data_IF_742865840310
#
_entry.id   IF_742865840310
#
_cell.length_a   1.000
_cell.length_b   1.000
_cell.length_c   1.000
_cell.angle_alpha   90.00
_cell.angle_beta   90.00
_cell.angle_gamma   90.00
#
_symmetry.space_group_name_H-M   'P 1'
#
loop_
_entity.id
_entity.type
_entity.pdbx_description
1 polymer ?
#
# COMPACT_ATOMS: atom_id res chain seq x y z
N UNK A 1 -31.66 8.34 -30.32
CA UNK A 1 -31.71 7.76 -28.48
C UNK A 1 -30.77 7.85 -28.03
N UNK A 2 -29.29 7.73 -27.93
CA UNK A 2 -28.48 8.06 -26.55
C UNK A 2 -28.06 9.79 -26.48
N UNK A 3 -27.91 10.44 -27.60
CA UNK A 3 -27.79 11.69 -27.36
C UNK A 3 -28.80 12.62 -26.84
N UNK A 4 -29.94 12.18 -26.90
CA UNK A 4 -31.06 12.78 -25.88
C UNK A 4 -30.71 12.53 -24.22
N UNK A 5 -30.36 11.42 -23.76
CA UNK A 5 -30.03 11.01 -22.74
C UNK A 5 -29.10 11.18 -21.99
N UNK A 6 -28.19 11.87 -22.88
CA UNK A 6 -26.43 12.49 -22.29
C UNK A 6 -27.36 13.94 -22.22
N UNK A 7 -27.97 14.66 -22.71
CA UNK A 7 -28.56 15.43 -22.71
C UNK A 7 -29.29 16.02 -21.79
N UNK A 8 -30.28 15.26 -21.29
CA UNK A 8 -31.04 14.96 -19.82
C UNK A 8 -30.22 15.24 -18.45
N UNK A 9 -29.11 13.97 -18.65
CA UNK A 9 -28.01 14.02 -17.61
C UNK A 9 -27.47 15.17 -17.50
N UNK A 10 -27.13 15.98 -18.28
CA UNK A 10 -25.99 16.88 -18.12
C UNK A 10 -27.57 18.12 -17.84
N UNK A 11 -28.43 17.99 -18.22
CA UNK A 11 -29.60 19.43 -17.38
C UNK A 11 -29.75 19.11 -16.16
N UNK A 12 -29.61 17.66 -15.37
CA UNK A 12 -29.80 17.48 -14.38
C UNK A 12 -29.20 17.38 -13.53
N UNK A 13 -28.10 17.23 -13.87
CA UNK A 13 -26.46 17.72 -13.10
C UNK A 13 -26.14 19.61 -12.85
N UNK A 14 -26.59 19.86 -13.86
CA UNK A 14 -26.75 21.69 -13.96
C UNK A 14 -27.76 22.12 -12.75
N UNK A 15 -29.12 21.31 -12.68
CA UNK A 15 -30.20 22.30 -11.54
C UNK A 15 -30.04 21.60 -10.33
N UNK A 16 -29.46 20.14 -10.04
CA UNK A 16 -28.32 20.04 -9.02
C UNK A 16 -27.12 20.28 -8.16
N UNK A 17 -26.73 21.60 -9.10
CA UNK A 17 -25.66 22.36 -9.14
C UNK A 17 -25.81 24.14 -8.68
N UNK A 18 -27.10 24.30 -8.58
CA UNK A 18 -27.12 25.38 -8.46
C UNK A 18 -28.39 25.70 -6.75
N UNK A 19 -28.77 25.03 -6.37
CA UNK A 19 -29.10 24.35 -5.34
C UNK A 19 -29.03 24.39 -3.91
N UNK A 20 -27.34 24.35 -3.51
CA UNK A 20 -26.70 23.83 -2.15
C UNK A 20 -26.01 25.05 -1.88
N UNK A 21 -26.49 25.89 -1.72
CA UNK A 21 -26.07 27.17 -1.09
C UNK A 21 -26.94 27.09 0.20
N UNK A 22 -26.52 27.01 1.80
CA UNK A 22 -27.22 27.33 2.95
C UNK A 22 -27.06 25.69 3.05
N UNK A 23 -26.95 25.32 4.53
CA UNK A 23 -27.46 24.31 5.86
C UNK A 23 -28.27 22.90 5.66
N UNK A 24 -27.51 21.94 5.60
CA UNK A 24 -27.76 21.50 7.15
C UNK A 24 -27.56 19.84 7.06
N UNK A 25 -26.56 19.27 8.26
CA UNK A 25 -26.10 18.25 8.32
C UNK A 25 -27.56 17.48 8.69
N UNK A 26 -28.03 16.32 8.02
CA UNK A 26 -28.70 15.30 8.93
C UNK A 26 -29.44 14.34 7.81
N UNK A 27 -29.54 14.75 6.44
CA UNK A 27 -30.38 13.95 5.31
C UNK A 27 -29.71 13.22 4.28
N UNK A 28 -28.52 13.18 4.04
CA UNK A 28 -27.84 12.58 2.90
C UNK A 28 -28.28 10.73 2.91
N UNK A 29 -28.43 10.09 4.08
CA UNK A 29 -28.36 8.89 4.05
C UNK A 29 -29.68 8.28 3.52
N UNK A 30 -30.31 8.68 3.00
CA UNK A 30 -31.82 8.39 2.66
C UNK A 30 -31.97 8.20 0.93
N UNK A 31 -31.65 9.41 0.51
CA UNK A 31 -31.25 9.17 -0.99
C UNK A 31 -30.66 8.03 -1.56
N UNK A 32 -29.69 7.94 -1.43
CA UNK A 32 -28.79 7.06 -2.09
C UNK A 32 -28.86 5.51 -2.09
N UNK A 33 -30.24 5.27 -0.73
CA UNK A 33 -30.71 3.98 -1.48
C UNK A 33 -31.64 3.71 -2.20
N UNK A 34 -32.46 4.46 -2.86
CA UNK A 34 -33.12 4.39 -3.88
C UNK A 34 -33.03 4.41 -5.47
N UNK A 35 -31.64 4.79 -5.75
CA UNK A 35 -30.92 4.68 -7.16
C UNK A 35 -30.35 3.68 -7.46
N UNK A 36 -30.24 2.73 -6.18
CA UNK A 36 -29.58 0.86 -6.77
C UNK A 36 -30.38 0.01 -6.84
N UNK A 37 -31.92 0.27 -6.47
CA UNK A 37 -33.13 -0.50 -6.60
C UNK A 37 -33.18 -1.21 -8.42
N UNK A 38 -32.65 -0.65 -9.69
CA UNK A 38 -33.15 -0.76 -10.70
C UNK A 38 -31.68 -1.06 -11.46
N UNK A 39 -30.47 -1.50 -10.91
CA UNK A 39 -29.61 -1.93 -11.77
C UNK A 39 -29.38 -3.69 -11.95
N UNK A 40 -30.35 -4.35 -11.15
CA UNK A 40 -30.41 -5.79 -11.24
C UNK A 40 -31.55 -6.14 -12.35
N UNK A 41 -31.56 -5.51 -13.51
CA UNK A 41 -31.89 -6.01 -14.93
C UNK A 41 -31.03 -6.20 -16.00
N UNK A 42 -29.88 -5.68 -15.79
CA UNK A 42 -28.59 -5.69 -16.65
C UNK A 42 -27.39 -6.30 -16.67
N UNK A 43 -27.37 -7.82 -16.72
CA UNK A 43 -26.55 -9.15 -16.90
C UNK A 43 -26.73 -10.35 -16.11
N UNK A 44 -26.85 -11.18 -17.11
CA UNK A 44 -27.02 -12.54 -16.48
C UNK A 44 -25.75 -13.38 -15.51
N UNK A 45 -24.62 -12.52 -15.47
CA UNK A 45 -23.56 -12.87 -14.95
C UNK A 45 -23.68 -12.64 -13.29
N UNK A 46 -24.55 -12.82 -12.31
CA UNK A 46 -24.89 -11.94 -10.89
C UNK A 46 -25.59 -13.28 -9.87
N UNK A 47 -25.46 -14.29 -10.22
CA UNK A 47 -26.31 -15.43 -9.98
C UNK A 47 -25.42 -16.51 -9.56
N UNK A 48 -24.01 -16.53 -9.09
CA UNK A 48 -23.26 -17.36 -8.46
C UNK A 48 -22.06 -16.87 -7.88
N UNK A 49 -22.57 -15.91 -6.44
CA UNK A 49 -21.82 -16.28 -4.81
C UNK A 49 -22.44 -17.01 -4.05
N UNK A 50 -21.90 -17.64 -2.76
CA UNK A 50 -22.91 -18.13 -1.90
C UNK A 50 -23.17 -17.79 -0.95
N UNK A 51 -24.27 -17.46 -0.17
CA UNK A 51 -24.43 -17.07 1.08
C UNK A 51 -23.38 -17.27 1.89
N UNK A 52 -22.72 -16.89 2.90
CA UNK A 52 -21.95 -17.44 3.76
C UNK A 52 -22.70 -16.78 5.71
N UNK A 53 -23.24 -17.44 6.16
CA UNK A 53 -24.32 -17.23 7.42
C UNK A 53 -23.19 -16.78 8.50
N UNK A 54 -23.20 -15.71 9.18
CA UNK A 54 -22.32 -15.16 10.24
C UNK A 54 -22.41 -16.24 11.11
N UNK A 55 -21.71 -16.91 12.13
CA UNK A 55 -21.75 -17.47 13.23
C UNK A 55 -20.49 -17.83 14.03
N UNK A 56 -20.38 -17.53 15.19
CA UNK A 56 -19.24 -17.87 16.03
C UNK A 56 -17.56 -17.04 15.75
N UNK A 57 -17.07 -16.21 15.86
CA UNK A 57 -15.97 -16.24 15.88
C UNK A 57 -15.59 -14.61 17.15
N UNK A 58 -15.91 -15.56 18.67
CA UNK A 58 -15.33 -14.79 20.23
C UNK A 58 -13.99 -15.75 20.20
N UNK A 59 -13.59 -16.85 19.61
CA UNK A 59 -12.47 -17.53 20.15
C UNK A 59 -11.05 -17.50 19.63
N UNK A 60 -10.93 -16.42 18.87
CA UNK A 60 -9.73 -16.54 18.22
C UNK A 60 -8.86 -15.18 17.87
N UNK A 61 -9.21 -14.32 19.19
CA UNK A 61 -8.79 -12.97 19.26
C UNK A 61 -7.09 -12.89 19.43
N UNK A 62 -6.74 -14.06 20.77
CA UNK A 62 -5.41 -14.09 21.20
C UNK A 62 -4.68 -14.72 20.01
N UNK A 63 -4.95 -15.41 19.05
CA UNK A 63 -3.70 -15.97 18.55
C UNK A 63 -3.73 -15.56 17.11
N UNK A 64 -3.97 -14.40 16.70
CA UNK A 64 -3.87 -13.44 15.46
C UNK A 64 -2.98 -12.82 15.88
N UNK A 65 -2.15 -12.30 16.67
CA UNK A 65 -1.37 -11.01 17.33
C UNK A 65 0.12 -11.43 16.71
N UNK A 66 0.01 -12.65 16.47
CA UNK A 66 1.71 -13.08 16.54
C UNK A 66 1.96 -13.76 14.84
N UNK A 67 1.08 -13.64 13.78
CA UNK A 67 0.79 -14.05 12.77
C UNK A 67 0.84 -12.99 11.26
N UNK A 68 0.87 -11.55 12.08
CA UNK A 68 1.08 -10.68 10.96
C UNK A 68 1.82 -9.60 10.91
N UNK A 69 2.82 -9.63 11.62
CA UNK A 69 4.21 -8.88 11.14
C UNK A 69 4.76 -9.03 9.58
N UNK A 70 4.67 -8.92 8.74
CA UNK A 70 5.64 -8.79 7.23
C UNK A 70 7.47 -9.61 7.75
N UNK A 71 7.56 -9.38 9.44
CA UNK A 71 8.73 -10.68 10.07
C UNK A 71 8.12 -12.03 9.41
N UNK A 72 6.75 -12.40 10.20
CA UNK A 72 6.44 -13.56 10.01
C UNK A 72 6.74 -14.14 8.89
N UNK A 73 5.89 -13.24 7.50
CA UNK A 73 6.49 -14.34 6.31
C UNK A 73 7.65 -14.54 5.83
N UNK A 74 8.79 -13.88 6.11
CA UNK A 74 10.15 -13.82 5.73
C UNK A 74 10.38 -15.02 6.91
N UNK A 75 9.69 -15.37 7.64
CA UNK A 75 10.57 -16.69 8.73
C UNK A 75 10.60 -18.41 7.44
N UNK A 76 12.31 -18.26 7.02
CA UNK A 76 12.97 -19.52 6.84
C UNK A 76 13.79 -19.46 6.44
N UNK A 77 13.62 -18.67 5.37
CA UNK A 77 14.25 -19.28 3.57
C UNK A 77 14.81 -17.86 3.22
N UNK A 78 15.14 -17.07 4.03
CA UNK A 78 15.77 -15.53 3.33
C UNK A 78 16.42 -14.94 3.84
N UNK A 79 17.08 -15.27 5.45
CA UNK A 79 17.62 -14.94 6.20
C UNK A 79 18.88 -15.78 6.80
N UNK A 80 19.27 -16.90 6.04
CA UNK A 80 20.61 -17.36 6.40
C UNK A 80 21.67 -16.46 6.08
N UNK A 81 22.55 -16.83 6.21
CA UNK A 81 24.22 -16.02 6.30
C UNK A 81 24.38 -16.04 4.56
N UNK A 82 24.33 -17.17 4.05
CA UNK A 82 24.35 -17.25 2.77
C UNK A 82 23.60 -16.46 2.20
N UNK A 83 22.06 -16.58 2.00
CA UNK A 83 21.20 -15.45 1.26
C UNK A 83 21.58 -13.92 1.44
N UNK A 84 21.95 -13.76 3.05
CA UNK A 84 22.31 -12.20 3.08
C UNK A 84 23.18 -11.62 1.84
N UNK A 85 24.70 -12.98 2.35
CA UNK A 85 25.70 -12.59 1.39
C UNK A 85 25.76 -12.67 -0.27
N UNK A 86 24.92 -13.52 -1.01
CA UNK A 86 24.19 -13.22 -2.18
C UNK A 86 23.34 -12.41 -2.41
N UNK A 87 22.64 -11.81 -1.59
CA UNK A 87 21.67 -10.54 -1.37
C UNK A 87 22.41 -9.48 -1.58
N UNK A 88 23.92 -9.26 -0.49
CA UNK A 88 24.32 -8.24 -0.79
C UNK A 88 25.32 -8.02 -1.85
N UNK A 89 25.87 -9.33 -2.72
CA UNK A 89 26.89 -8.85 -3.87
C UNK A 89 25.70 -8.63 -5.12
N UNK A 90 24.39 -8.69 -4.97
CA UNK A 90 23.46 -8.18 -5.83
C UNK A 90 22.82 -6.92 -5.94
N UNK A 91 22.97 -6.32 -4.70
CA UNK A 91 22.74 -5.21 -4.30
C UNK A 91 24.01 -3.99 -4.18
N UNK A 92 25.01 -5.01 -4.33
CA UNK A 92 26.52 -4.15 -4.91
C UNK A 92 26.31 -3.27 -6.19
N UNK A 93 25.76 -4.07 -7.01
CA UNK A 93 25.49 -3.57 -8.18
C UNK A 93 24.49 -2.50 -8.81
N UNK A 94 23.68 -2.29 -7.67
CA UNK A 94 23.05 -0.72 -7.01
C UNK A 94 23.71 0.20 -6.31
N UNK A 95 24.64 0.13 -5.70
CA UNK A 95 25.89 0.77 -5.09
C UNK A 95 25.06 0.87 -3.88
N UNK A 96 24.45 -0.21 -3.22
CA UNK A 96 23.80 -0.68 -1.80
C UNK A 96 24.73 -1.25 -1.16
N UNK A 97 24.97 -0.71 0.14
CA UNK A 97 26.11 -1.96 0.48
C UNK A 97 25.28 -2.50 1.69
N UNK A 98 24.93 -3.61 1.80
CA UNK A 98 24.14 -4.27 2.79
C UNK A 98 25.00 -4.92 4.33
N UNK A 99 24.70 -3.89 5.09
CA UNK A 99 25.14 -4.64 6.69
C UNK A 99 24.44 -5.96 7.12
N UNK A 100 25.32 -6.93 6.50
CA UNK A 100 24.67 -8.58 6.57
C UNK A 100 25.34 -8.66 8.19
N UNK A 101 26.29 -8.49 8.68
CA UNK A 101 26.44 -8.67 9.91
C UNK A 101 25.92 -8.03 11.36
N UNK A 102 25.34 -6.34 11.08
CA UNK A 102 24.00 -5.85 11.78
C UNK A 102 22.78 -7.11 11.60
N UNK A 103 22.74 -7.29 10.28
CA UNK A 103 21.02 -8.23 10.83
C UNK A 103 21.38 -9.61 11.06
N UNK A 104 22.73 -10.11 11.18
CA UNK A 104 23.16 -11.68 11.69
C UNK A 104 23.27 -11.17 12.99
N UNK A 105 23.41 -10.15 13.92
CA UNK A 105 23.62 -9.57 14.97
C UNK A 105 22.08 -9.88 15.68
N UNK A 106 21.07 -8.63 15.24
CA UNK A 106 20.11 -8.66 15.67
C UNK A 106 19.26 -10.39 15.62
N UNK A 107 19.64 -11.03 14.93
CA UNK A 107 18.44 -12.18 14.47
C UNK A 107 19.06 -13.23 15.48
N UNK A 108 20.68 -12.80 15.84
CA UNK A 108 20.82 -13.86 17.16
C UNK A 108 20.25 -13.25 18.26
N UNK A 109 20.17 -11.97 18.53
CA UNK A 109 19.60 -11.69 19.95
C UNK A 109 17.89 -12.26 19.58
N UNK A 110 17.14 -11.68 18.48
CA UNK A 110 16.35 -12.55 18.14
C UNK A 110 15.96 -13.85 18.55
N UNK A 111 16.75 -14.60 18.17
CA UNK A 111 16.77 -16.32 18.99
C UNK A 111 17.12 -16.62 20.43
N UNK A 112 18.03 -16.29 20.84
CA UNK A 112 18.12 -16.20 22.10
C UNK A 112 17.25 -15.45 22.92
N UNK A 113 16.29 -14.66 22.93
CA UNK A 113 15.46 -14.29 23.45
C UNK A 113 13.85 -14.91 23.24
N UNK A 114 13.73 -15.06 22.05
CA UNK A 114 12.79 -16.36 21.78
C UNK A 114 12.73 -17.72 22.34
N UNK A 115 13.96 -18.03 22.54
CA UNK A 115 14.34 -19.31 23.47
C UNK A 115 14.10 -19.05 24.78
N UNK A 116 14.65 -18.18 25.27
CA UNK A 116 13.96 -17.96 26.83
C UNK A 116 12.85 -17.64 27.01
N UNK A 117 12.00 -16.86 26.28
CA UNK A 117 10.45 -16.50 26.14
C UNK A 117 9.51 -17.91 26.23
N UNK A 118 10.34 -18.58 25.64
CA UNK A 118 9.36 -20.11 25.50
C UNK A 118 10.06 -21.22 26.51
N UNK A 119 10.78 -20.99 27.20
CA UNK A 119 11.39 -21.84 28.43
C UNK A 119 10.91 -21.08 29.59
N UNK A 120 10.19 -20.05 29.67
CA UNK A 120 9.76 -19.13 30.74
C UNK A 120 8.05 -19.32 31.00
N UNK A 121 7.70 -19.57 29.61
CA UNK A 121 6.10 -19.48 29.22
C UNK A 121 6.22 -21.18 29.64
N UNK A 122 6.76 -22.02 29.00
CA UNK A 122 6.65 -23.69 29.43
C UNK A 122 7.05 -24.02 30.65
N UNK A 123 7.62 -23.18 31.73
CA UNK A 123 7.98 -23.32 32.98
C UNK A 123 6.39 -22.39 33.80
N UNK A 124 6.32 -21.70 33.41
CA UNK A 124 4.98 -21.06 33.92
C UNK A 124 3.95 -21.79 33.63
N UNK A 125 3.77 -22.20 32.49
CA UNK A 125 2.52 -23.03 32.27
C UNK A 125 2.46 -24.39 32.85
N UNK A 126 3.86 -25.37 33.28
CA UNK A 126 4.08 -26.31 34.20
C UNK A 126 3.71 -25.72 35.19
N UNK A 127 4.10 -24.84 36.15
CA UNK A 127 4.09 -25.19 37.50
C UNK A 127 2.64 -23.91 37.26
N UNK A 128 1.95 -23.51 36.82
CA UNK A 128 0.19 -23.43 37.04
C UNK A 128 -0.88 -24.46 36.48
N UNK A 129 -0.36 -25.48 36.42
CA UNK A 129 -0.85 -27.08 36.06
C UNK A 129 -0.65 -27.65 37.58
N UNK A 130 0.84 -27.46 37.83
CA UNK A 130 0.87 -28.57 39.47
C UNK A 130 0.07 -27.30 40.36
N UNK A 131 -0.27 -25.85 40.32
CA UNK A 131 -1.26 -25.33 41.29
C UNK A 131 -2.66 -26.10 41.38
N UNK A 132 -2.98 -26.08 40.31
CA UNK A 132 -4.53 -27.05 40.10
C UNK A 132 -4.22 -28.20 40.85
N UNK A 133 -3.21 -29.13 40.53
CA UNK A 133 -3.20 -30.42 41.61
C UNK A 133 -3.03 -29.97 42.59
N UNK A 134 -2.18 -29.53 43.01
CA UNK A 134 -2.02 -29.06 44.87
C UNK A 134 -3.17 -28.73 45.57
N UNK A 135 -4.34 -28.01 44.86
CA UNK A 135 -5.04 -27.17 45.29
C UNK A 135 -6.05 -28.44 45.84
N UNK A 136 -6.34 -29.07 44.94
CA UNK A 136 -7.20 -30.35 45.05
C UNK A 136 -6.68 -31.74 46.02
N UNK A 137 -5.65 -31.53 46.46
CA UNK A 137 -5.12 -32.47 47.72
C UNK A 137 -5.16 -31.12 48.26
N UNK A 138 -5.64 -30.10 48.75
CA UNK A 138 -5.69 -29.37 50.06
C UNK A 138 -4.12 -29.23 50.72
N UNK A 139 -3.33 -28.83 49.98
CA UNK A 139 -1.52 -28.33 49.90
C UNK A 139 -1.80 -27.01 49.62
N UNK A 140 -0.78 -26.16 50.68
CA UNK A 140 -0.43 -25.01 50.70
C UNK A 140 0.17 -24.33 48.85
N UNK A 141 -0.31 -23.58 48.49
CA UNK A 141 0.38 -23.33 47.10
C UNK A 141 0.72 -21.49 46.67
N UNK A 142 1.04 -21.49 48.30
CA UNK A 142 1.19 -19.87 48.40
C UNK A 142 2.69 -19.48 47.68
N UNK A 143 3.47 -20.23 47.82
CA UNK A 143 5.44 -20.26 47.26
C UNK A 143 5.09 -20.18 45.93
N UNK A 144 3.97 -21.03 45.03
CA UNK A 144 4.49 -22.05 44.03
C UNK A 144 3.24 -20.35 43.44
N UNK A 145 2.86 -19.94 43.80
CA UNK A 145 1.44 -18.70 43.46
C UNK A 145 2.61 -17.44 43.28
N UNK A 146 3.58 -17.13 44.50
CA UNK A 146 4.57 -16.34 43.85
C UNK A 146 5.57 -16.20 43.30
N UNK A 147 6.00 -17.76 42.92
CA UNK A 147 6.99 -17.98 41.29
C UNK A 147 6.11 -17.89 40.10
N UNK A 148 4.23 -18.07 39.67
CA UNK A 148 4.27 -17.80 39.16
C UNK A 148 4.05 -16.44 38.38
N UNK A 149 3.38 -15.92 39.45
CA UNK A 149 3.53 -14.61 39.05
C UNK A 149 4.63 -13.84 38.58
N UNK A 150 6.07 -14.21 39.53
CA UNK A 150 7.42 -13.89 39.07
C UNK A 150 7.62 -14.38 38.07
N UNK A 151 7.48 -15.63 37.18
CA UNK A 151 7.53 -16.02 36.14
C UNK A 151 6.33 -15.11 35.04
N UNK A 152 5.24 -14.58 35.41
CA UNK A 152 4.77 -14.02 34.30
C UNK A 152 4.97 -12.54 34.43
N UNK A 153 5.83 -12.17 35.12
CA UNK A 153 6.71 -10.73 34.97
C UNK A 153 7.69 -10.84 34.06
N UNK A 154 8.36 -11.86 33.91
CA UNK A 154 9.80 -12.26 33.11
C UNK A 154 8.91 -12.77 31.88
N UNK A 155 7.91 -13.39 31.49
CA UNK A 155 7.63 -13.60 30.45
C UNK A 155 7.00 -12.43 29.88
N UNK A 156 6.60 -11.37 30.23
CA UNK A 156 6.20 -9.53 29.83
C UNK A 156 7.77 -9.22 29.21
N UNK A 157 8.30 -9.08 30.36
CA UNK A 157 9.49 -8.49 29.53
C UNK A 157 10.55 -8.53 28.40
N UNK A 158 10.30 -10.40 28.36
CA UNK A 158 10.72 -11.04 27.21
C UNK A 158 10.09 -11.18 26.26
N UNK A 159 8.45 -11.05 25.94
CA UNK A 159 7.76 -10.49 24.95
C UNK A 159 8.11 -9.10 24.70
N UNK A 160 7.99 -7.98 25.79
CA UNK A 160 8.59 -6.63 25.26
C UNK A 160 9.82 -6.39 24.45
N UNK A 161 10.95 -7.25 24.70
CA UNK A 161 12.70 -7.53 24.85
C UNK A 161 12.38 -8.03 22.85
N UNK A 162 11.82 -9.55 22.63
CA UNK A 162 11.31 -9.11 21.49
C UNK A 162 10.63 -8.61 20.83
N UNK A 163 9.64 -7.46 20.73
CA UNK A 163 8.96 -6.67 20.01
C UNK A 163 9.93 -5.70 19.84
N UNK A 164 10.86 -5.30 20.70
CA UNK A 164 11.75 -4.08 20.50
C UNK A 164 12.73 -4.57 19.19
N UNK A 165 13.15 -6.18 19.64
CA UNK A 165 14.12 -6.52 18.64
C UNK A 165 13.17 -7.11 16.84
N UNK A 166 12.10 -7.14 17.20
CA UNK A 166 11.35 -7.25 16.16
C UNK A 166 10.83 -6.17 15.03
N UNK A 167 11.11 -4.83 15.71
CA UNK A 167 10.80 -3.25 15.23
C UNK A 167 11.69 -2.82 14.42
N UNK A 168 12.93 -3.42 15.56
CA UNK A 168 14.60 -3.11 14.49
C UNK A 168 14.70 -3.58 13.53
N UNK A 169 14.64 -4.74 13.43
CA UNK A 169 14.86 -5.96 12.28
C UNK A 169 13.81 -5.21 10.95
N UNK A 170 12.39 -5.11 11.29
CA UNK A 170 11.51 -4.95 10.42
C UNK A 170 11.98 -3.24 9.64
N UNK A 171 12.71 -2.49 10.42
CA UNK A 171 12.84 -0.49 9.74
C UNK A 171 14.12 -1.21 9.18
N UNK A 172 15.37 -2.20 9.39
CA UNK A 172 16.61 -2.38 8.80
C UNK A 172 15.89 -3.18 7.35
N UNK A 173 14.84 -4.36 7.37
CA UNK A 173 14.73 -4.64 6.12
C UNK A 173 14.19 -3.70 5.67
N UNK A 174 13.21 -2.92 5.73
CA UNK A 174 12.29 -2.13 4.86
C UNK A 174 13.41 -1.09 4.49
N UNK A 175 14.03 -0.90 4.55
CA UNK A 175 15.85 -0.15 4.10
C UNK A 175 16.03 -0.59 2.81
N UNK A 176 15.80 -1.98 2.31
CA UNK A 176 16.83 -2.58 1.68
C UNK A 176 16.01 -2.73 0.25
N UNK A 177 17.05 -2.07 -0.50
CA UNK A 177 15.82 -1.66 -2.17
C UNK A 177 16.31 -3.66 -2.65
N UNK A 178 14.61 -3.87 -3.57
CA UNK A 178 14.55 -4.99 -4.36
C UNK A 178 16.26 -5.18 -4.87
N UNK A 179 16.92 -6.54 -5.07
CA UNK A 179 17.74 -6.97 -5.87
C UNK A 179 17.08 -7.06 -7.48
N UNK A 180 18.43 -6.63 -8.10
CA UNK A 180 18.60 -6.69 -9.68
C UNK A 180 18.44 -7.77 -9.86
N UNK A 181 17.52 -7.57 -11.04
CA UNK A 181 16.81 -9.16 -11.87
C UNK A 181 18.73 -9.78 -12.67
N UNK A 182 19.23 -11.04 -12.57
CA UNK A 182 20.11 -11.19 -13.52
C UNK A 182 20.29 -10.41 -14.77
N UNK A 183 19.78 -10.12 -15.77
CA UNK A 183 19.53 -10.01 -16.84
C UNK A 183 19.67 -8.45 -17.11
N UNK A 184 19.16 -7.46 -15.92
CA UNK A 184 19.71 -6.04 -15.50
C UNK A 184 21.09 -5.67 -15.82
N UNK A 185 21.65 -5.24 -16.57
CA UNK A 185 22.75 -4.30 -17.11
C UNK A 185 23.27 -3.32 -15.71
N UNK A 186 24.75 -3.60 -15.24
CA UNK A 186 25.42 -2.94 -14.31
C UNK A 186 25.63 -1.87 -14.63
N UNK A 187 25.27 -0.89 -14.06
CA UNK A 187 25.26 0.62 -14.18
C UNK A 187 25.57 1.66 -13.27
N UNK A 188 26.35 2.41 -13.51
CA UNK A 188 26.35 3.65 -12.18
C UNK A 188 25.75 4.67 -12.72
N UNK A 189 25.12 4.78 -13.27
CA UNK A 189 23.82 5.78 -13.59
C UNK A 189 23.14 5.97 -14.50
N UNK A 190 21.81 6.96 -15.17
CA UNK A 190 21.59 6.37 -16.26
C UNK A 190 22.07 6.92 -17.52
N UNK A 191 23.84 7.65 -17.35
CA UNK A 191 24.82 7.46 -18.78
C UNK A 191 24.69 5.82 -19.43
N UNK A 192 25.07 4.80 -18.17
CA UNK A 192 25.31 3.27 -18.76
C UNK A 192 23.84 2.88 -19.59
N UNK A 193 22.71 3.48 -19.47
CA UNK A 193 21.39 2.62 -20.03
C UNK A 193 21.62 1.72 -21.59
N UNK A 194 21.39 1.15 -21.20
CA UNK A 194 21.23 0.30 -23.19
C UNK A 194 20.20 0.38 -23.27
N UNK A 195 20.33 1.47 -24.78
CA UNK A 195 19.17 1.68 -25.64
C UNK A 195 18.70 0.08 -26.57
N UNK A 196 17.14 -0.01 -25.95
CA UNK A 196 17.03 -1.53 -26.35
C UNK A 196 16.29 -1.44 -27.65
N UNK A 197 15.59 -0.17 -27.81
CA UNK A 197 14.32 -0.36 -28.97
C UNK A 197 14.65 1.32 -29.38
N UNK A 198 14.24 1.82 -30.53
CA UNK A 198 13.86 2.81 -30.92
C UNK A 198 12.69 2.90 -32.08
N UNK A 199 11.53 3.59 -31.95
CA UNK A 199 10.85 3.75 -33.58
C UNK A 199 10.25 5.12 -33.41
N UNK A 200 10.22 4.89 -34.82
CA UNK A 200 10.42 6.39 -35.64
C UNK A 200 11.38 7.25 -35.49
N UNK A 201 11.66 8.20 -36.49
CA UNK A 201 12.50 9.50 -36.87
C UNK A 201 11.90 10.70 -36.06
N UNK A 202 12.76 11.41 -35.34
CA UNK A 202 12.92 12.73 -34.88
C UNK A 202 12.00 13.51 -35.68
N UNK A 203 11.34 14.35 -35.77
CA UNK A 203 10.45 15.10 -36.85
C UNK A 203 11.61 16.22 -36.92
N UNK A 204 12.57 16.72 -38.45
CA UNK A 204 13.17 17.53 -39.17
C UNK A 204 12.13 19.04 -38.87
N UNK A 205 12.49 20.01 -38.60
CA UNK A 205 11.61 21.10 -38.37
C UNK A 205 12.43 22.15 -39.55
N UNK A 206 11.88 22.47 -40.26
CA UNK A 206 12.41 24.40 -41.46
C UNK A 206 12.22 25.51 -41.09
N UNK A 207 12.04 25.39 -39.48
CA UNK A 207 11.54 26.82 -38.30
C UNK A 207 11.82 26.48 -37.24
N UNK A 208 12.26 27.68 -36.40
CA UNK A 208 13.18 27.37 -35.16
C UNK A 208 12.43 26.73 -34.09
N UNK A 209 12.24 25.91 -33.21
CA UNK A 209 11.79 24.98 -32.70
C UNK A 209 11.45 25.72 -31.24
N UNK A 210 9.96 25.47 -30.96
CA UNK A 210 9.24 26.35 -29.57
C UNK A 210 9.55 25.35 -28.81
N UNK A 211 9.44 25.44 -27.36
CA UNK A 211 8.94 24.30 -26.73
C UNK A 211 7.38 24.36 -25.83
N UNK A 212 7.44 23.49 -25.13
CA UNK A 212 5.86 23.39 -24.79
C UNK A 212 5.50 24.91 -24.15
N UNK A 213 6.43 25.21 -23.40
CA UNK A 213 5.78 26.82 -22.19
C UNK A 213 5.96 27.47 -23.33
N UNK A 214 6.57 28.17 -24.39
CA UNK A 214 6.46 28.73 -25.69
C UNK A 214 4.96 28.63 -26.09
N UNK A 215 4.62 27.46 -26.56
CA UNK A 215 3.51 27.30 -27.77
C UNK A 215 2.31 27.15 -26.37
N UNK A 216 2.71 27.27 -25.67
CA UNK A 216 1.20 26.94 -24.82
C UNK A 216 0.80 28.30 -24.35
N UNK A 217 1.39 29.15 -23.72
CA UNK A 217 1.41 30.88 -23.75
C UNK A 217 0.95 31.24 -24.78
N UNK A 218 1.85 30.96 -26.00
CA UNK A 218 1.56 31.35 -27.24
C UNK A 218 -0.19 31.09 -27.52
N UNK A 219 -0.50 30.49 -27.13
CA UNK A 219 -2.00 29.55 -27.17
C UNK A 219 -3.12 30.15 -26.49
N UNK A 220 -2.40 30.67 -25.33
CA UNK A 220 -3.42 30.79 -24.33
C UNK A 220 -3.38 29.51 -23.14
N UNK A 221 -3.33 28.79 -23.35
CA UNK A 221 -3.62 27.66 -23.08
C UNK A 221 -2.85 26.87 -21.53
N UNK A 222 -1.69 26.98 -21.61
CA UNK A 222 -0.61 27.05 -20.54
C UNK A 222 -0.17 28.47 -19.49
N UNK A 223 -0.74 28.51 -18.30
CA UNK A 223 -0.71 29.76 -17.48
C UNK A 223 -0.08 29.50 -15.93
N UNK A 224 1.31 29.68 -16.11
CA UNK A 224 1.81 29.67 -14.56
C UNK A 224 2.38 30.50 -14.29
N UNK A 225 1.47 31.82 -13.93
CA UNK A 225 1.36 32.89 -13.55
C UNK A 225 0.53 32.55 -12.48
N UNK A 226 -0.50 32.19 -13.31
CA UNK A 226 -2.29 32.09 -12.18
C UNK A 226 -1.41 30.94 -11.54
N UNK A 227 -1.32 29.55 -11.58
CA UNK A 227 -0.81 28.68 -11.11
C UNK A 227 -0.11 28.83 -9.45
N UNK A 228 0.77 29.87 -9.78
CA UNK A 228 2.01 30.43 -9.22
C UNK A 228 1.13 31.28 -8.02
N UNK A 229 -0.04 31.99 -8.37
CA UNK A 229 -0.84 32.74 -7.60
C UNK A 229 -1.49 31.79 -6.58
N UNK A 230 -1.83 30.48 -7.22
CA UNK A 230 -2.51 29.83 -6.53
C UNK A 230 -1.82 28.64 -5.72
N UNK A 231 -0.83 27.48 -6.02
CA UNK A 231 -0.06 26.85 -5.20
C UNK A 231 1.40 27.06 -5.35
N UNK A 232 1.88 28.13 -5.97
CA UNK A 232 2.96 28.38 -5.99
C UNK A 232 3.96 27.59 -7.23
N UNK A 233 5.30 27.78 -7.36
CA UNK A 233 6.24 27.05 -8.19
C UNK A 233 5.71 25.06 -8.68
N UNK A 234 6.00 24.94 -10.03
CA UNK A 234 5.94 23.56 -10.33
C UNK A 234 4.36 23.33 -10.42
N UNK A 235 3.48 24.40 -10.34
CA UNK A 235 1.97 24.09 -11.17
C UNK A 235 1.96 24.64 -11.90
N UNK A 236 0.99 24.32 -13.03
CA UNK A 236 0.75 25.09 -14.63
C UNK A 236 -1.32 24.94 -13.89
N UNK A 237 -1.54 25.86 -14.68
CA UNK A 237 -3.49 26.14 -14.88
C UNK A 237 -3.27 25.73 -16.82
N UNK A 238 -4.13 24.87 -17.07
CA UNK A 238 -4.29 24.65 -18.45
C UNK A 238 -5.41 25.32 -18.69
N UNK A 239 -5.83 25.66 -20.00
CA UNK A 239 -7.40 26.23 -20.61
C UNK A 239 -7.27 26.17 -21.82
N UNK A 240 -8.94 26.50 -22.20
CA UNK A 240 -9.11 26.06 -23.54
C UNK A 240 -8.80 24.92 -23.93
N UNK A 241 -8.36 25.04 -25.47
CA UNK A 241 -7.91 23.68 -26.78
C UNK A 241 -6.85 22.73 -25.83
N UNK A 242 -6.00 23.65 -25.23
CA UNK A 242 -4.72 22.72 -24.17
C UNK A 242 -5.31 21.58 -23.82
N UNK A 243 -5.98 22.33 -22.40
CA UNK A 243 -7.01 21.17 -21.20
C UNK A 243 -8.10 20.51 -22.00
N UNK A 244 -8.76 20.83 -23.15
CA UNK A 244 -9.31 19.96 -23.37
C UNK A 244 -8.91 18.63 -24.37
N UNK A 245 -6.96 18.74 -24.73
CA UNK A 245 -6.06 17.90 -25.46
C UNK A 245 -6.15 17.05 -24.32
N UNK A 246 -5.41 17.37 -22.89
CA UNK A 246 -5.00 17.17 -21.91
C UNK A 246 -6.22 15.88 -21.50
N UNK A 247 -6.85 16.51 -21.47
CA UNK A 247 -7.99 15.16 -21.22
C UNK A 247 -8.40 14.33 -22.17
N UNK A 248 -7.93 14.46 -23.32
CA UNK A 248 -8.57 13.98 -24.65
C UNK A 248 -7.51 12.71 -24.75
N UNK A 249 -6.57 13.00 -24.50
CA UNK A 249 -4.68 11.88 -24.39
C UNK A 249 -5.37 11.35 -23.12
N UNK A 250 -5.98 12.01 -21.70
CA UNK A 250 -5.88 10.99 -20.67
C UNK A 250 -7.30 9.62 -21.26
N UNK A 251 -8.14 10.05 -21.56
CA UNK A 251 -9.40 9.19 -22.11
C UNK A 251 -8.64 8.20 -23.20
N UNK A 252 -8.36 9.10 -24.28
CA UNK A 252 -7.39 7.41 -25.19
C UNK A 252 -6.95 6.27 -24.58
N UNK A 253 -5.59 6.95 -23.49
CA UNK A 253 -5.20 5.91 -22.70
C UNK A 253 -5.98 4.93 -21.77
N UNK A 254 -6.57 5.47 -21.20
CA UNK A 254 -7.60 4.69 -20.33
C UNK A 254 -8.32 3.52 -21.69
N UNK A 255 -9.22 3.75 -22.69
CA UNK A 255 -10.04 3.95 -23.78
C UNK A 255 -9.47 2.61 -24.19
N UNK A 256 -8.01 2.86 -24.48
CA UNK A 256 -6.87 2.10 -25.21
C UNK A 256 -6.08 0.99 -24.24
N UNK A 257 -6.24 0.83 -22.65
CA UNK A 257 -5.91 -0.19 -22.35
C UNK A 257 -6.95 -0.74 -21.34
N UNK A 258 -7.74 -0.49 -21.66
CA UNK A 258 -9.38 -1.49 -21.38
C UNK A 258 -9.81 -1.78 -22.19
N UNK A 259 -10.17 -1.57 -23.92
CA UNK A 259 -10.83 -2.00 -24.99
C UNK A 259 -9.33 -3.10 -26.14
N UNK A 260 -8.57 -2.82 -25.41
CA UNK A 260 -7.11 -3.50 -26.63
C UNK A 260 -6.15 -4.07 -25.77
N UNK A 261 -6.22 -3.68 -24.36
CA UNK A 261 -5.15 -4.38 -23.80
C UNK A 261 -5.32 -5.33 -22.44
N UNK A 262 -6.79 -4.96 -22.31
CA UNK A 262 -7.61 -6.28 -21.62
C UNK A 262 -7.26 -5.50 -20.11
N UNK A 263 -7.06 -4.57 -19.63
CA UNK A 263 -6.81 -3.85 -18.60
C UNK A 263 -8.64 -3.60 -18.16
N UNK A 264 -8.64 -4.07 -16.66
CA UNK A 264 -9.56 -3.60 -15.84
C UNK A 264 -9.34 -1.96 -15.56
N UNK A 265 -10.22 -1.20 -15.26
CA UNK A 265 -10.48 0.34 -14.73
C UNK A 265 -10.86 0.35 -13.60
N UNK A 266 -10.55 1.49 -12.80
CA UNK A 266 -10.31 1.65 -11.27
C UNK A 266 -10.37 2.53 -11.01
N UNK A 267 -11.07 3.39 -10.20
CA UNK A 267 -10.95 4.49 -9.69
C UNK A 267 -10.91 4.37 -8.23
N UNK A 268 -9.91 5.35 -7.93
CA UNK A 268 -8.91 4.97 -6.94
C UNK A 268 -8.76 6.16 -5.85
N UNK A 269 -8.39 5.83 -4.37
CA UNK A 269 -8.54 7.45 -3.51
C UNK A 269 -7.11 7.57 -4.02
N UNK A 270 -7.28 8.86 -3.66
CA UNK A 270 -6.14 9.88 -4.04
C UNK A 270 -5.31 10.35 -3.02
N UNK A 271 -5.78 10.30 -1.68
CA UNK A 271 -5.38 10.13 0.05
C UNK A 271 -5.27 8.76 0.55
N UNK A 272 -3.95 8.20 0.87
CA UNK A 272 -4.11 6.94 1.23
C UNK A 272 -3.31 6.87 2.67
N UNK A 273 -3.53 5.90 2.75
CA UNK A 273 -2.65 5.88 4.74
C UNK A 273 -1.19 5.29 4.42
N UNK A 274 -0.92 5.61 5.42
CA UNK A 274 0.81 4.67 5.49
C UNK A 274 1.19 3.64 5.49
N UNK A 275 0.34 2.97 5.49
CA UNK A 275 0.96 1.06 4.87
C UNK A 275 0.24 0.64 3.57
N UNK A 276 -0.57 1.65 3.40
CA UNK A 276 -0.20 1.80 1.59
C UNK A 276 1.53 2.35 0.38
N UNK A 277 1.59 3.47 1.36
CA UNK A 277 3.04 3.51 1.22
C UNK A 277 4.00 2.59 1.69
N UNK A 278 4.33 1.95 2.34
CA UNK A 278 4.81 0.76 3.07
C UNK A 278 4.67 -0.64 2.00
N UNK A 279 3.82 -0.47 1.83
CA UNK A 279 3.62 -1.90 0.89
C UNK A 279 3.66 -1.22 -0.64
N UNK A 280 4.07 -0.19 -1.08
CA UNK A 280 4.98 -0.19 -2.30
C UNK A 280 6.18 0.32 -2.15
N UNK A 281 6.61 0.91 -1.22
CA UNK A 281 8.48 1.33 -0.73
C UNK A 281 8.07 2.55 -1.06
N UNK A 282 7.21 3.38 -1.10
CA UNK A 282 7.56 4.99 -0.54
C UNK A 282 7.88 5.01 0.37
N UNK A 283 7.46 4.66 1.82
CA UNK A 283 8.27 4.50 3.13
C UNK A 283 8.59 3.74 3.32
N UNK A 284 9.61 3.61 4.53
CA UNK A 284 9.95 4.49 5.02
C UNK A 284 10.96 5.88 4.02
N UNK A 285 11.89 5.27 3.26
CA UNK A 285 12.91 6.03 2.82
C UNK A 285 12.73 7.38 1.82
N UNK A 286 11.56 7.48 1.46
CA UNK A 286 10.76 8.58 0.51
C UNK A 286 10.01 9.51 1.34
N UNK A 287 9.80 9.41 2.23
CA UNK A 287 8.91 10.11 3.14
C UNK A 287 9.00 11.91 2.99
N UNK A 288 10.41 12.41 2.36
CA UNK A 288 10.42 13.98 2.28
C UNK A 288 9.68 14.20 0.62
N UNK A 289 9.28 13.17 -0.17
CA UNK A 289 8.87 13.55 -1.14
C UNK A 289 7.33 13.56 -1.53
N UNK A 290 7.06 13.57 -0.01
CA UNK A 290 5.20 13.11 -0.50
C UNK A 290 4.93 14.33 0.45
N UNK A 291 3.77 14.41 -0.02
CA UNK A 291 2.40 15.45 0.67
C UNK A 291 2.08 14.58 1.52
N UNK A 292 1.91 15.28 2.77
CA UNK A 292 1.34 14.80 4.07
C UNK A 292 0.15 15.65 4.64
N UNK A 293 -0.82 14.82 4.92
CA UNK A 293 -2.20 15.87 5.75
C UNK A 293 -2.61 14.77 6.44
N UNK A 294 -3.68 15.64 7.90
CA UNK A 294 -3.59 14.93 9.09
C UNK A 294 -5.44 14.95 9.42
N UNK A 295 -5.45 13.90 9.83
CA UNK A 295 -6.85 14.41 10.12
C UNK A 295 -7.29 13.45 11.87
N UNK A 296 -7.75 14.28 13.03
CA UNK A 296 -7.75 13.26 14.28
C UNK A 296 -6.82 12.18 14.62
N UNK A 297 -6.05 12.90 14.71
CA UNK A 297 -4.45 12.13 14.79
C UNK A 297 -4.05 11.02 13.71
N UNK A 298 -4.92 10.90 12.94
CA UNK A 298 -4.14 10.20 11.37
C UNK A 298 -3.39 10.59 10.31
N UNK A 299 -2.85 10.13 9.88
CA UNK A 299 -1.78 10.59 9.06
C UNK A 299 -2.18 10.03 7.96
N UNK A 300 -2.35 10.87 6.51
CA UNK A 300 -2.10 10.52 5.23
C UNK A 300 -2.14 10.94 4.41
N UNK A 301 -1.65 10.56 2.96
CA UNK A 301 -0.50 11.08 2.36
C UNK A 301 -1.46 10.86 0.90
N UNK A 302 -0.90 12.39 0.13
CA UNK A 302 -1.73 12.61 -1.52
C UNK A 302 -0.42 11.18 -2.24
N UNK A 303 -1.33 10.30 -2.74
CA UNK A 303 -0.24 9.39 -3.78
C UNK A 303 0.26 10.11 -5.23
N UNK A 304 1.99 9.48 -5.27
CA UNK A 304 2.64 10.14 -6.04
C UNK A 304 1.98 9.29 -7.45
N UNK A 305 1.95 8.20 -7.24
CA UNK A 305 1.19 7.65 -8.36
C UNK A 305 0.14 6.47 -8.20
N UNK A 306 -1.04 6.44 -9.31
CA UNK A 306 -1.89 5.62 -8.71
C UNK A 306 -1.68 3.67 -8.84
N UNK A 307 -0.09 3.42 -9.18
CA UNK A 307 0.96 2.29 -8.52
C UNK A 307 0.29 1.91 -7.32
N UNK A 308 0.58 2.95 -6.37
CA UNK A 308 0.41 2.75 -4.89
C UNK A 308 -1.09 2.65 -4.29
N UNK A 309 -2.04 2.96 -4.89
CA UNK A 309 -3.17 2.48 -4.36
C UNK A 309 -3.56 1.27 -4.98
N UNK A 310 -3.43 0.95 -6.59
CA UNK A 310 -3.73 0.16 -7.47
C UNK A 310 -3.09 -1.48 -7.22
N UNK A 311 -2.39 -1.37 -6.54
CA UNK A 311 -0.97 -2.46 -6.06
C UNK A 311 -1.80 -3.01 -4.98
N UNK A 312 -2.18 -2.13 -3.90
CA UNK A 312 -2.89 -2.11 -2.37
C UNK A 312 -4.10 -2.95 -2.81
N UNK A 313 -4.79 -2.58 -3.79
CA UNK A 313 -6.36 -3.43 -4.23
C UNK A 313 -6.04 -4.56 -3.74
N UNK A 314 -5.12 -5.21 -3.88
CA UNK A 314 -4.85 -7.00 -3.28
C UNK A 314 -4.08 -7.13 -1.74
N UNK A 315 -4.11 -5.60 -1.20
CA UNK A 315 -2.85 -5.83 0.10
C UNK A 315 -3.60 -7.18 1.29
N UNK A 316 -3.42 -7.76 1.84
CA UNK A 316 -3.99 -8.81 2.93
C UNK A 316 -4.66 -10.01 2.21
N UNK A 317 -4.73 -10.16 0.72
CA UNK A 317 -5.55 -11.14 -0.26
C UNK A 317 -4.55 -12.39 -0.43
N UNK A 318 -5.32 -13.47 -0.31
CA UNK A 318 -5.41 -14.77 -0.86
C UNK A 318 -5.94 -14.92 -2.49
N UNK A 319 -5.13 -15.25 -3.25
CA UNK A 319 -5.61 -15.05 -4.48
C UNK A 319 -5.47 -16.34 -4.98
N UNK A 320 -6.56 -17.00 -5.68
CA UNK A 320 -6.65 -18.74 -6.55
C UNK A 320 -5.37 -17.91 -7.91
N UNK A 321 -4.82 -18.85 -8.10
CA UNK A 321 -4.11 -19.56 -9.23
C UNK A 321 -4.71 -18.99 -10.76
N UNK A 322 -6.07 -19.44 -10.64
CA UNK A 322 -6.95 -18.77 -12.06
C UNK A 322 -7.25 -17.19 -12.09
N UNK A 323 -7.05 -16.82 -11.06
CA UNK A 323 -7.38 -15.43 -11.17
C UNK A 323 -6.19 -14.38 -11.55
N UNK A 324 -5.22 -15.20 -11.64
CA UNK A 324 -3.85 -14.21 -12.14
C UNK A 324 -4.04 -14.16 -13.56
N UNK A 325 -3.36 -13.62 -14.26
CA UNK A 325 -2.95 -12.34 -14.08
C UNK A 325 -4.02 -11.50 -13.84
N UNK A 326 -4.52 -10.48 -13.09
CA UNK A 326 -4.68 -9.50 -12.55
C UNK A 326 -4.21 -7.87 -13.48
N UNK A 327 -5.11 -7.40 -13.85
CA UNK A 327 -4.53 -5.79 -14.65
C UNK A 327 -5.20 -4.77 -14.15
N UNK A 328 -4.62 -3.82 -13.95
CA UNK A 328 -5.54 -2.87 -13.54
C UNK A 328 -5.12 -1.30 -14.54
N UNK A 329 -5.76 -0.66 -14.57
CA UNK A 329 -5.52 0.83 -14.82
C UNK A 329 -6.61 1.90 -14.39
N UNK A 330 -5.98 3.37 -14.14
CA UNK A 330 -6.41 4.09 -12.96
C UNK A 330 -6.80 5.51 -13.70
#
# INVERSE_FOLDING_TARGET
AAMHLVRAAMAAAMVAGLTSCTRAAGTAFAYHASMFSNINQISPFASRLPKFGMMGRKRQFSKLILKGSISSMFQSKGRTPEALKETAELLARKKFDLDVDAILAIEAERKVVQSKANELLHERNTKSKSIGMLKSKGEDVTSILEEVEGLKSQVQEYEGKMKEIEVKLEDMLLHIPNAPHESSPVGSDETENVEIYKWGEPKKFNFPVKDHVDIGAGLKGMDFAAATKISGARFVTLQGQVAQLHRALAQFMLDTHVQKHGYSEVYVPYIVNEESLVGTGQLPKFADDLFMTGHQDRKFYLIPTAEVPVTNLIRDTVLAEEELPLKFTA
#
